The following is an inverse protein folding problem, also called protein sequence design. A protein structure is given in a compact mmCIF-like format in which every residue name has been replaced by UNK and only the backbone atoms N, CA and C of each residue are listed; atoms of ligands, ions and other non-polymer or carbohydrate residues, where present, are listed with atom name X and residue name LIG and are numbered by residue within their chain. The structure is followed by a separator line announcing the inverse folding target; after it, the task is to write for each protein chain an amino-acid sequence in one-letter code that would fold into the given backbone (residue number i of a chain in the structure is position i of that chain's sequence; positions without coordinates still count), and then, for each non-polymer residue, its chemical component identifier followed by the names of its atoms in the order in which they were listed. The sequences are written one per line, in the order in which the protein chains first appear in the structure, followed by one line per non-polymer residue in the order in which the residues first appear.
data_IF_613550904098
#
_entry.id   IF_613550904098
#
_cell.length_a   1.000
_cell.length_b   1.000
_cell.length_c   1.000
_cell.angle_alpha   90.00
_cell.angle_beta   90.00
_cell.angle_gamma   90.00
#
_symmetry.space_group_name_H-M   'P 1'
#
loop_
_entity.id
_entity.type
_entity.pdbx_description
1 polymer ?
#
# COMPACT_ATOMS: atom_id res chain seq x y z
N UNK A 1 29.60 77.08 13.92
CA UNK A 1 29.44 75.95 12.33
C UNK A 1 30.29 74.81 13.06
N UNK A 2 30.04 73.60 13.67
CA UNK A 2 30.13 72.84 14.77
C UNK A 2 29.50 71.64 14.07
N UNK A 3 29.56 70.93 13.21
CA UNK A 3 29.03 69.36 13.34
C UNK A 3 29.34 68.14 14.44
N UNK A 4 27.96 67.78 14.95
CA UNK A 4 28.30 66.70 15.50
C UNK A 4 26.97 65.93 15.21
N UNK A 5 26.79 64.56 14.65
CA UNK A 5 25.77 64.01 15.70
C UNK A 5 26.35 62.44 15.08
N UNK A 6 26.65 61.69 15.64
CA UNK A 6 26.74 60.19 15.53
C UNK A 6 25.14 59.56 15.62
N UNK A 7 24.98 58.92 14.76
CA UNK A 7 24.15 58.04 14.69
C UNK A 7 24.42 56.85 14.38
N UNK A 8 24.64 55.69 14.72
CA UNK A 8 24.72 54.00 14.73
C UNK A 8 23.09 54.02 14.19
N UNK A 9 22.19 53.39 13.11
CA UNK A 9 21.21 53.10 12.92
C UNK A 9 21.52 51.55 12.69
N UNK A 10 21.30 51.05 13.82
CA UNK A 10 20.87 49.69 14.21
C UNK A 10 20.29 49.03 12.83
N UNK A 11 20.76 48.22 11.77
CA UNK A 11 20.02 47.61 10.97
C UNK A 11 19.66 45.96 11.70
N UNK A 12 18.62 46.37 12.42
CA UNK A 12 18.14 44.75 13.44
C UNK A 12 16.40 44.69 12.28
N UNK A 13 16.14 43.37 11.82
CA UNK A 13 14.98 42.90 11.65
C UNK A 13 13.88 42.97 11.04
N UNK A 14 13.14 42.24 10.14
CA UNK A 14 13.22 41.19 9.50
C UNK A 14 13.02 40.29 8.50
N UNK A 15 13.92 39.56 8.58
CA UNK A 15 13.78 38.50 7.48
C UNK A 15 13.61 37.53 7.85
N UNK A 16 12.62 36.15 7.72
CA UNK A 16 12.09 34.95 8.14
C UNK A 16 11.24 34.76 8.94
N UNK A 17 9.83 36.00 9.06
CA UNK A 17 8.53 35.50 9.35
C UNK A 17 7.68 34.67 7.88
N UNK A 18 8.47 33.73 7.89
CA UNK A 18 7.84 32.66 7.02
C UNK A 18 6.34 32.15 7.67
N UNK A 19 5.44 32.40 6.78
CA UNK A 19 4.16 31.82 7.08
C UNK A 19 4.48 30.13 7.35
N UNK A 20 4.75 29.29 8.12
CA UNK A 20 4.32 27.83 8.05
C UNK A 20 2.91 27.22 7.40
N UNK A 21 2.03 28.38 7.08
CA UNK A 21 0.73 27.90 5.87
C UNK A 21 1.30 28.19 4.84
N UNK A 22 0.87 26.92 3.94
CA UNK A 22 1.01 26.86 2.42
C UNK A 22 0.04 27.91 1.91
N UNK A 23 1.01 28.95 1.03
CA UNK A 23 0.41 29.81 0.40
C UNK A 23 0.07 29.03 -1.27
N UNK A 24 -1.59 28.91 -1.05
CA UNK A 24 -1.86 28.50 -2.24
C UNK A 24 -2.24 29.23 -3.56
N UNK A 25 -1.61 30.80 -3.44
CA UNK A 25 -2.29 31.85 -4.36
C UNK A 25 -0.58 32.34 -5.11
N UNK A 26 0.14 31.55 -4.03
CA UNK A 26 1.30 32.26 -4.94
C UNK A 26 1.66 31.95 -6.64
N UNK A 27 1.26 32.43 -7.69
CA UNK A 27 1.67 31.99 -9.19
C UNK A 27 3.13 31.80 -9.14
N UNK A 28 4.35 32.13 -8.49
CA UNK A 28 5.48 32.13 -8.73
C UNK A 28 6.18 30.44 -8.31
N UNK A 29 5.16 29.55 -7.53
CA UNK A 29 5.10 28.38 -7.55
C UNK A 29 3.91 27.42 -7.82
N UNK A 30 3.32 28.16 -8.97
CA UNK A 30 2.38 27.53 -9.62
C UNK A 30 3.04 26.79 -10.87
N UNK A 31 2.78 25.37 -10.68
CA UNK A 31 2.80 24.74 -12.17
C UNK A 31 2.69 25.09 -13.35
N UNK A 32 3.28 25.85 -14.20
CA UNK A 32 2.93 25.90 -15.44
C UNK A 32 1.60 25.40 -16.20
N UNK A 33 0.75 25.89 -16.82
CA UNK A 33 -0.32 24.79 -17.41
C UNK A 33 -0.05 23.90 -18.40
N UNK A 34 1.03 24.20 -19.06
CA UNK A 34 1.96 23.53 -20.21
C UNK A 34 2.45 22.69 -19.72
N UNK A 35 3.29 22.40 -18.80
CA UNK A 35 3.81 21.40 -17.61
C UNK A 35 2.48 20.42 -17.29
N UNK A 36 1.64 20.96 -16.57
CA UNK A 36 0.45 20.26 -16.23
C UNK A 36 0.28 19.57 -17.36
N UNK A 37 -0.30 19.73 -18.23
CA UNK A 37 -0.39 19.23 -19.48
C UNK A 37 0.08 17.85 -20.16
N UNK A 38 1.26 18.62 -20.34
CA UNK A 38 2.61 17.01 -20.30
C UNK A 38 2.67 16.04 -19.42
N UNK A 39 2.53 16.44 -17.85
CA UNK A 39 2.65 15.53 -17.04
C UNK A 39 1.29 14.59 -16.73
N UNK A 40 0.37 15.13 -17.12
CA UNK A 40 -1.21 14.81 -17.37
C UNK A 40 -1.11 13.71 -18.62
N UNK A 41 -0.25 14.09 -19.51
CA UNK A 41 -0.67 13.37 -20.51
C UNK A 41 0.24 12.13 -20.55
N UNK A 42 1.23 12.16 -19.70
CA UNK A 42 2.34 11.46 -19.45
C UNK A 42 1.75 10.19 -18.68
N UNK A 43 1.20 10.51 -17.49
CA UNK A 43 0.46 10.48 -16.46
C UNK A 43 -0.86 9.19 -17.12
N UNK A 44 -1.59 9.66 -18.03
CA UNK A 44 -2.59 8.76 -19.07
C UNK A 44 -1.92 7.71 -20.42
N UNK A 45 -0.47 8.03 -20.54
CA UNK A 45 0.11 6.89 -21.34
C UNK A 45 0.52 6.33 -20.36
N UNK A 46 1.11 6.55 -19.55
CA UNK A 46 1.67 4.92 -18.56
C UNK A 46 0.63 4.67 -18.07
N UNK A 47 -0.85 5.11 -17.49
CA UNK A 47 -1.80 4.38 -17.44
C UNK A 47 -2.73 3.30 -18.14
N UNK A 48 -2.71 3.72 -19.15
CA UNK A 48 -3.37 3.36 -20.31
C UNK A 48 -2.42 1.84 -20.84
N UNK A 49 -0.88 1.73 -20.95
CA UNK A 49 -0.33 0.86 -21.04
C UNK A 49 -0.22 0.31 -19.97
N UNK A 50 -0.14 0.33 -18.66
CA UNK A 50 0.00 -0.20 -17.54
C UNK A 50 -1.69 -1.11 -17.54
N UNK A 51 -2.49 -0.60 -18.06
CA UNK A 51 -4.16 -1.16 -18.24
C UNK A 51 -3.92 -2.17 -19.16
N UNK A 52 -3.22 -2.25 -20.34
CA UNK A 52 -3.40 -3.15 -21.55
C UNK A 52 -2.61 -3.64 -21.17
N UNK A 53 -1.86 -3.91 -20.64
CA UNK A 53 -0.55 -4.54 -20.05
C UNK A 53 -1.12 -5.94 -18.95
N UNK A 54 -2.18 -5.08 -18.58
CA UNK A 54 -2.70 -6.45 -17.50
C UNK A 54 -2.71 -7.50 -17.84
N UNK A 55 -2.43 -8.32 -16.77
CA UNK A 55 -2.73 -10.20 -17.56
C UNK A 55 -4.28 -9.97 -17.62
N UNK A 56 -4.82 -11.27 -18.06
CA UNK A 56 -6.50 -11.04 -18.63
C UNK A 56 -6.75 -12.22 -17.03
N UNK A 57 -7.77 -11.55 -16.85
CA UNK A 57 -8.37 -12.09 -14.98
C UNK A 57 -7.34 -11.51 -13.82
N UNK A 58 -7.14 -10.34 -13.73
CA UNK A 58 -6.56 -8.77 -13.19
C UNK A 58 -8.29 -8.92 -11.92
N UNK A 59 -7.75 -8.77 -10.65
CA UNK A 59 -9.08 -8.74 -9.51
C UNK A 59 -9.95 -10.16 -9.32
N UNK A 60 -9.65 -11.33 -10.12
CA UNK A 60 -10.19 -12.63 -9.96
C UNK A 60 -10.15 -12.65 -7.88
N UNK A 61 -9.82 -12.89 -7.54
CA UNK A 61 -9.59 -12.96 -6.19
C UNK A 61 -10.05 -11.75 -5.50
N UNK A 62 -10.52 -10.58 -6.33
CA UNK A 62 -10.97 -9.30 -5.27
C UNK A 62 -12.73 -9.56 -5.34
N UNK A 63 -13.48 -10.37 -5.12
CA UNK A 63 -14.97 -10.58 -4.70
C UNK A 63 -15.24 -9.22 -3.84
N UNK A 64 -16.49 -8.82 -4.06
CA UNK A 64 -16.59 -7.45 -3.40
C UNK A 64 -16.77 -7.83 -1.50
N UNK A 65 -17.18 -8.76 -1.48
CA UNK A 65 -17.04 -9.32 0.39
C UNK A 65 -15.61 -9.08 0.89
N UNK A 66 -14.45 -9.76 -0.26
CA UNK A 66 -13.24 -9.70 0.15
C UNK A 66 -12.64 -8.14 0.32
N UNK A 67 -13.10 -7.25 -0.41
CA UNK A 67 -12.80 -5.34 -1.04
C UNK A 67 -13.36 -4.56 -0.01
N UNK A 68 -14.79 -4.91 0.59
CA UNK A 68 -15.33 -4.62 1.79
C UNK A 68 -15.03 -4.57 3.15
N UNK A 69 -14.08 -6.13 3.35
CA UNK A 69 -13.71 -6.20 4.53
C UNK A 69 -12.39 -5.70 4.53
N UNK A 70 -11.51 -6.16 3.46
CA UNK A 70 -10.06 -4.85 3.84
C UNK A 70 -10.33 -3.95 4.01
N UNK A 71 -11.07 -3.07 3.16
CA UNK A 71 -11.26 -1.62 3.12
C UNK A 71 -11.77 -1.12 4.72
N UNK A 72 -12.92 -1.65 5.24
CA UNK A 72 -13.52 -2.25 6.95
C UNK A 72 -11.80 -1.62 7.82
N UNK A 73 -11.07 -2.60 7.09
CA UNK A 73 -9.52 -2.65 8.12
C UNK A 73 -8.97 -1.89 8.42
N UNK A 74 -8.45 -1.14 6.58
CA UNK A 74 -8.06 -0.08 6.62
C UNK A 74 -8.54 1.32 7.77
N UNK A 75 -9.98 1.36 6.97
CA UNK A 75 -10.65 2.51 8.05
C UNK A 75 -10.83 2.28 9.52
N UNK A 76 -10.74 1.55 10.03
CA UNK A 76 -10.35 0.90 11.32
C UNK A 76 -9.18 1.27 11.59
N UNK A 77 -7.80 1.47 10.84
CA UNK A 77 -6.65 1.75 11.38
C UNK A 77 -6.47 3.09 11.26
N UNK A 78 -7.13 3.81 10.29
CA UNK A 78 -7.09 5.58 9.74
C UNK A 78 -6.63 5.69 8.97
N UNK A 79 -5.99 4.51 8.07
CA UNK A 79 -5.04 4.40 7.02
C UNK A 79 -5.59 5.18 5.38
N UNK A 80 -4.63 6.33 5.17
CA UNK A 80 -5.17 6.90 3.66
C UNK A 80 -5.62 5.52 2.79
N UNK A 81 -6.45 6.54 1.71
CA UNK A 81 -7.24 5.84 0.39
C UNK A 81 -5.88 5.55 -0.30
N UNK A 82 -4.76 5.65 -0.48
CA UNK A 82 -3.46 5.33 -1.19
C UNK A 82 -3.16 4.04 -0.77
N UNK A 83 -3.32 3.46 0.41
CA UNK A 83 -3.20 2.31 1.41
C UNK A 83 -3.97 1.41 1.30
N UNK A 84 -5.35 1.75 0.72
CA UNK A 84 -6.33 0.84 0.65
C UNK A 84 -6.58 0.05 -0.74
N UNK A 85 -6.16 1.08 -1.81
CA UNK A 85 -6.01 0.37 -3.14
C UNK A 85 -4.62 -0.42 -3.18
N UNK A 86 -4.03 0.49 -3.29
CA UNK A 86 -2.50 -0.42 -3.09
C UNK A 86 -2.37 -1.89 -2.78
N UNK A 87 -2.81 -1.78 -1.04
CA UNK A 87 -2.76 -3.34 -0.37
C UNK A 87 -3.55 -4.27 -1.35
N UNK A 88 -5.10 -4.00 -2.23
CA UNK A 88 -5.68 -4.47 -2.79
C UNK A 88 -5.03 -5.08 -3.76
N UNK A 89 -4.60 -4.58 -4.95
CA UNK A 89 -3.62 -4.70 -5.46
C UNK A 89 -2.25 -5.85 -5.38
N UNK A 90 -1.76 -5.95 -4.20
CA UNK A 90 -0.29 -6.33 -3.59
C UNK A 90 -1.61 -7.59 -3.27
N UNK A 91 -2.23 -7.98 -2.89
CA UNK A 91 -3.09 -9.09 -2.22
C UNK A 91 -3.75 -9.57 -3.43
N UNK A 92 -4.40 -9.08 -4.51
CA UNK A 92 -4.85 -9.77 -5.95
C UNK A 92 -3.70 -10.50 -6.60
N UNK A 93 -2.32 -10.20 -6.36
CA UNK A 93 -1.11 -10.58 -7.31
C UNK A 93 -0.99 -11.47 -6.33
N UNK A 94 -0.84 -11.35 -5.22
CA UNK A 94 -0.20 -12.16 -4.33
C UNK A 94 -0.51 -13.49 -4.71
N UNK A 95 -2.41 -13.64 -4.28
CA UNK A 95 -3.19 -15.13 -4.59
C UNK A 95 -3.07 -15.14 -5.81
N UNK A 96 -2.95 -14.48 -6.87
CA UNK A 96 -2.88 -15.05 -8.31
C UNK A 96 -1.41 -16.18 -8.29
N UNK A 97 0.02 -15.78 -7.82
CA UNK A 97 0.79 -16.37 -8.24
C UNK A 97 0.86 -17.15 -7.22
N UNK A 98 0.48 -17.19 -6.24
CA UNK A 98 0.49 -18.43 -4.87
C UNK A 98 -0.70 -19.15 -5.45
N UNK A 99 -1.77 -19.21 -5.84
CA UNK A 99 -3.23 -19.83 -6.64
C UNK A 99 -2.20 -20.87 -7.25
N UNK A 100 -1.58 -20.58 -8.50
CA UNK A 100 -1.03 -20.57 -9.60
C UNK A 100 0.18 -21.72 -9.13
N UNK A 101 0.79 -21.10 -8.30
CA UNK A 101 2.41 -22.04 -7.77
C UNK A 101 2.12 -23.41 -7.21
N UNK A 102 0.88 -23.41 -6.69
CA UNK A 102 0.54 -24.73 -6.09
C UNK A 102 -0.31 -25.17 -6.55
N UNK A 103 -1.17 -24.64 -7.84
CA UNK A 103 -1.97 -25.66 -8.47
C UNK A 103 -0.72 -26.36 -9.61
N UNK A 104 0.44 -25.93 -10.17
CA UNK A 104 2.04 -26.07 -10.83
C UNK A 104 2.10 -27.53 -9.80
N UNK A 105 2.28 -27.06 -8.65
CA UNK A 105 2.69 -27.80 -7.81
C UNK A 105 2.01 -29.33 -7.91
N UNK A 106 0.67 -29.39 -7.76
CA UNK A 106 -0.41 -30.36 -7.85
C UNK A 106 -0.07 -30.93 -9.28
N UNK A 107 -0.25 -30.31 -10.30
CA UNK A 107 -0.19 -30.66 -11.98
C UNK A 107 0.94 -31.55 -11.96
N UNK A 108 2.18 -31.21 -11.61
CA UNK A 108 3.22 -32.20 -11.51
C UNK A 108 3.44 -33.69 -10.68
N UNK A 109 2.29 -33.54 -10.09
CA UNK A 109 2.28 -35.10 -9.14
C UNK A 109 1.54 -36.21 -9.67
N UNK A 110 2.88 -37.53 -10.18
CA UNK A 110 2.11 -38.46 -10.71
C UNK A 110 1.57 -39.37 -9.54
N UNK A 111 -0.06 -38.21 -9.46
CA UNK A 111 -0.91 -39.05 -8.85
C UNK A 111 -2.37 -39.37 -9.19
N UNK A 112 -3.12 -40.10 -9.32
CA UNK A 112 -4.17 -40.09 -9.44
C UNK A 112 -5.43 -38.43 -9.71
N UNK A 113 -6.25 -38.37 -10.30
CA UNK A 113 -6.90 -37.31 -9.98
C UNK A 113 -8.03 -36.99 -8.84
N UNK A 114 -8.74 -38.21 -8.66
CA UNK A 114 -9.01 -38.12 -7.45
C UNK A 114 -8.10 -38.13 -5.64
N UNK A 115 -6.56 -37.89 -5.72
CA UNK A 115 -6.22 -37.58 -5.23
C UNK A 115 -5.70 -36.10 -4.74
N UNK A 116 -5.22 -35.98 -6.63
CA UNK A 116 -4.98 -34.66 -6.75
C UNK A 116 -6.16 -33.59 -6.03
N UNK A 117 -7.52 -33.91 -5.95
CA UNK A 117 -8.52 -33.47 -5.88
C UNK A 117 -8.50 -33.04 -4.15
N UNK A 118 -8.15 -34.11 -3.61
CA UNK A 118 -8.46 -34.06 -1.82
C UNK A 118 -7.13 -33.35 -1.33
N UNK A 119 -5.79 -33.46 -2.23
CA UNK A 119 -4.81 -32.31 -1.87
C UNK A 119 -5.19 -31.21 -2.09
N UNK A 120 -5.94 -30.69 -3.06
CA UNK A 120 -6.41 -29.74 -3.55
C UNK A 120 -7.67 -28.72 -2.49
N UNK A 121 -8.38 -29.44 -2.23
CA UNK A 121 -9.17 -29.00 -0.96
C UNK A 121 -8.40 -29.23 -0.14
N UNK A 122 -7.39 -29.70 0.56
CA UNK A 122 -6.53 -29.27 2.03
C UNK A 122 -5.71 -28.37 1.68
N UNK A 123 -5.07 -27.70 0.22
CA UNK A 123 -4.57 -26.68 0.01
C UNK A 123 -5.53 -25.24 0.54
N UNK A 124 -7.08 -25.40 -0.25
CA UNK A 124 -7.81 -24.29 0.25
C UNK A 124 -7.94 -23.96 1.06
N UNK A 125 -8.15 -25.32 1.90
CA UNK A 125 -8.65 -25.02 3.34
C UNK A 125 -7.62 -24.24 4.52
N UNK A 126 -6.46 -24.50 3.68
CA UNK A 126 -5.97 -23.91 4.64
C UNK A 126 -5.28 -22.66 4.42
N UNK A 127 -5.06 -21.77 2.77
CA UNK A 127 -5.24 -20.70 2.50
C UNK A 127 -6.29 -20.13 3.03
N UNK A 128 -7.97 -20.57 3.20
CA UNK A 128 -9.05 -19.54 3.12
C UNK A 128 -8.83 -19.70 5.44
N UNK A 129 -8.21 -20.15 5.62
CA UNK A 129 -8.15 -20.44 7.08
C UNK A 129 -6.79 -19.14 7.16
N UNK A 130 -5.78 -19.26 6.21
CA UNK A 130 -4.50 -17.94 6.34
C UNK A 130 -5.65 -16.47 5.87
N UNK A 131 -6.81 -16.48 5.18
CA UNK A 131 -7.15 -15.35 4.16
C UNK A 131 -6.98 -14.01 4.82
N UNK A 132 -7.32 -13.91 6.05
CA UNK A 132 -7.26 -13.16 6.80
C UNK A 132 -5.77 -12.08 7.03
N UNK A 133 -4.76 -12.99 7.82
CA UNK A 133 -3.19 -12.86 7.91
C UNK A 133 -3.16 -12.27 6.75
N UNK A 134 -3.09 -12.70 5.50
CA UNK A 134 -2.49 -12.27 3.99
C UNK A 134 -3.09 -10.79 3.68
N UNK A 135 -4.39 -10.58 4.14
CA UNK A 135 -4.96 -9.45 3.96
C UNK A 135 -4.21 -8.58 4.65
N UNK A 136 -3.99 -8.76 5.93
CA UNK A 136 -3.53 -7.75 7.41
C UNK A 136 -1.91 -8.02 6.42
N UNK A 137 -0.81 -8.33 6.12
CA UNK A 137 0.29 -8.82 5.41
C UNK A 137 0.27 -7.55 4.50
N UNK A 138 -0.86 -7.55 3.42
CA UNK A 138 -0.55 -7.14 2.36
C UNK A 138 -0.78 -5.26 2.46
N UNK A 139 -1.71 -4.72 3.68
CA UNK A 139 -2.09 -3.83 3.97
C UNK A 139 -0.83 -3.05 4.87
N UNK A 140 0.29 -3.94 5.88
CA UNK A 140 1.52 -4.05 6.37
C UNK A 140 2.06 -3.22 4.85
N UNK A 141 2.17 -4.04 4.00
CA UNK A 141 3.15 -3.64 3.21
C UNK A 141 2.98 -2.83 2.20
N UNK A 142 1.68 -2.16 1.95
CA UNK A 142 1.10 -1.07 1.78
C UNK A 142 1.36 0.32 2.48
N UNK A 143 1.23 -0.33 3.61
CA UNK A 143 1.21 1.19 4.46
C UNK A 143 2.66 1.41 4.64
N UNK A 144 3.49 0.70 4.77
CA UNK A 144 5.28 0.47 4.28
C UNK A 144 5.39 1.46 2.99
N UNK A 145 4.86 0.60 1.96
CA UNK A 145 5.51 1.87 0.86
C UNK A 145 4.90 3.36 0.35
N UNK A 146 3.95 3.33 1.13
CA UNK A 146 2.97 4.44 1.18
C UNK A 146 3.89 5.48 2.75
N UNK A 147 4.22 5.36 3.74
CA UNK A 147 4.38 6.19 4.66
C UNK A 147 5.68 5.39 5.29
N UNK A 148 7.26 5.91 4.61
CA UNK A 148 8.67 5.37 4.57
C UNK A 148 9.02 6.07 5.77
N UNK A 149 8.02 7.11 6.74
CA UNK A 149 8.30 7.54 8.10
C UNK A 149 7.43 7.25 8.86
N UNK A 150 5.90 6.68 8.36
CA UNK A 150 4.73 5.99 9.19
C UNK A 150 4.25 4.92 9.24
N UNK A 151 5.53 3.83 8.86
CA UNK A 151 4.94 2.30 8.72
C UNK A 151 4.10 1.40 10.06
N UNK A 152 2.71 1.00 9.70
CA UNK A 152 2.29 0.31 10.34
C UNK A 152 3.01 -0.30 11.38
N UNK A 153 2.98 -0.03 12.50
CA UNK A 153 4.18 -1.26 13.38
C UNK A 153 3.51 -2.77 13.54
N UNK A 154 4.03 -3.35 13.61
CA UNK A 154 3.74 -5.01 13.98
C UNK A 154 2.56 -5.19 14.88
N UNK A 155 3.16 -4.46 16.12
CA UNK A 155 1.93 -4.57 17.24
C UNK A 155 0.20 -4.23 16.58
N UNK A 156 0.22 -3.27 16.11
CA UNK A 156 -0.84 -2.27 15.39
C UNK A 156 -1.33 -3.44 15.10
N UNK A 157 -1.32 -4.65 13.84
CA UNK A 157 -1.38 -5.46 12.91
C UNK A 157 -1.63 -6.48 13.72
N UNK A 158 -1.69 -6.97 15.11
CA UNK A 158 -1.45 -7.73 15.94
C UNK A 158 -2.57 -7.68 17.00
N UNK A 159 -2.73 -6.76 17.39
CA UNK A 159 -3.93 -5.84 18.10
C UNK A 159 -5.19 -6.14 17.52
N UNK A 160 -5.18 -5.37 15.74
CA UNK A 160 -6.39 -6.04 14.77
C UNK A 160 -6.57 -7.46 14.67
N UNK A 161 -5.79 -8.63 14.78
CA UNK A 161 -5.95 -9.54 14.27
C UNK A 161 -6.36 -9.92 15.73
N UNK A 162 -6.25 -10.11 16.53
CA UNK A 162 -6.52 -10.26 17.94
C UNK A 162 -7.90 -9.75 17.95
N UNK A 163 -8.42 -8.79 17.92
CA UNK A 163 -9.86 -7.71 17.90
C UNK A 163 -10.70 -8.27 16.80
N UNK A 164 -10.42 -9.33 15.72
CA UNK A 164 -10.59 -9.90 14.92
C UNK A 164 -10.99 -11.52 15.28
N UNK A 165 -10.65 -11.62 16.57
CA UNK A 165 -11.09 -13.17 16.97
C UNK A 165 -9.98 -14.05 16.62
N UNK A 166 -8.60 -13.47 16.06
CA UNK A 166 -7.10 -14.81 15.44
C UNK A 166 -6.45 -14.87 16.17
N UNK A 167 -5.87 -15.68 16.85
CA UNK A 167 -4.80 -15.79 17.75
C UNK A 167 -3.15 -16.14 17.22
N UNK A 168 -3.02 -14.99 16.35
CA UNK A 168 -1.83 -14.86 15.62
C UNK A 168 -0.35 -14.31 16.48
N UNK A 169 1.07 -14.78 16.52
CA UNK A 169 1.74 -14.18 16.99
C UNK A 169 2.74 -13.45 16.33
N UNK A 170 3.50 -12.45 16.59
CA UNK A 170 3.88 -11.20 15.90
C UNK A 170 5.12 -12.48 14.65
N UNK A 171 5.75 -13.25 14.88
CA UNK A 171 6.29 -13.91 14.47
C UNK A 171 5.97 -14.92 13.28
N UNK A 172 4.43 -15.22 13.11
CA UNK A 172 3.62 -15.41 12.01
C UNK A 172 3.49 -14.48 11.31
N UNK A 173 2.86 -13.52 11.45
CA UNK A 173 3.01 -11.84 10.99
C UNK A 173 4.08 -11.84 10.16
N UNK A 174 5.14 -11.65 10.80
CA UNK A 174 6.65 -11.47 9.92
C UNK A 174 6.97 -12.67 8.91
N UNK A 175 6.37 -13.45 9.00
CA UNK A 175 6.84 -14.74 8.76
C UNK A 175 6.39 -14.78 6.89
N UNK A 176 5.03 -14.48 7.25
CA UNK A 176 3.68 -13.72 6.15
C UNK A 176 4.31 -12.91 5.66
N UNK A 177 4.92 -11.60 6.25
CA UNK A 177 5.31 -10.46 4.80
C UNK A 177 6.99 -11.01 4.66
N UNK A 178 7.78 -11.81 4.39
CA UNK A 178 8.89 -12.53 4.24
C UNK A 178 8.54 -13.35 2.58
N UNK A 179 7.16 -14.11 2.88
CA UNK A 179 6.60 -14.49 1.68
C UNK A 179 6.10 -13.64 0.32
N UNK A 180 5.64 -12.34 1.01
CA UNK A 180 5.95 -11.21 0.00
C UNK A 180 6.72 -10.84 -0.67
N UNK A 181 7.63 -10.71 0.20
CA UNK A 181 9.44 -9.70 -0.33
C UNK A 181 9.88 -10.38 -1.03
N UNK A 182 9.54 -11.73 -1.02
CA UNK A 182 10.35 -12.89 -2.04
C UNK A 182 10.13 -12.84 -3.49
N UNK A 183 9.03 -11.95 -3.66
CA UNK A 183 9.02 -11.25 -5.26
C UNK A 183 9.17 -10.19 -5.30
#
# INVERSE_FOLDING_TARGET
MLDPDETNSSVSVDRYNRSTEPEFLDEIYAIPDELTDEILTELITDNTQYVESLPYGMGSYLSTDIVQYMFTICVRLRLPDDVKYLAMDIFDRYMKIQGQTMYDAIAVLNRSNSTKFKIWEKIEASLSRQLTLRICTAIQIASKIHSFHHSLALHNVKVMLQALGFPYTEKAIEKSGKFFLAF
#
